data_IF_785409024719
#
_entry.id   IF_785409024719
#
_cell.length_a   1.000
_cell.length_b   1.000
_cell.length_c   1.000
_cell.angle_alpha   90.00
_cell.angle_beta   90.00
_cell.angle_gamma   90.00
#
_symmetry.space_group_name_H-M   'P 1'
#
loop_
_entity.id
_entity.type
_entity.pdbx_description
1 polymer ?
#
# COMPACT_ATOMS: atom_id res chain seq x y z
N UNK A 1 19.40 2.05 -2.66
CA UNK A 1 18.89 0.43 -3.27
C UNK A 1 17.77 0.61 -4.15
N UNK A 2 17.86 -0.50 -5.09
CA UNK A 2 17.79 -0.55 -6.30
C UNK A 2 15.89 -1.00 -6.76
N UNK A 3 15.49 -0.30 -6.98
CA UNK A 3 14.23 -0.72 -7.35
C UNK A 3 13.69 -2.21 -7.53
N UNK A 4 14.48 -3.26 -8.54
CA UNK A 4 14.14 -4.12 -8.74
C UNK A 4 14.34 -5.08 -7.23
N UNK A 5 14.97 -4.64 -6.14
CA UNK A 5 15.17 -5.52 -5.19
C UNK A 5 13.92 -5.01 -4.75
N UNK A 6 13.59 -4.17 -4.02
CA UNK A 6 11.96 -3.36 -4.04
C UNK A 6 11.08 -4.48 -4.08
N UNK A 7 10.86 -4.20 -5.29
CA UNK A 7 9.66 -5.03 -6.30
C UNK A 7 9.63 -6.28 -5.94
N UNK A 8 11.15 -7.00 -6.04
CA UNK A 8 10.99 -8.58 -5.35
C UNK A 8 10.84 -8.71 -4.10
N UNK A 9 11.54 -7.69 -3.35
CA UNK A 9 10.61 -7.95 -1.96
C UNK A 9 9.38 -7.73 -1.70
N UNK A 10 9.01 -6.39 -1.92
CA UNK A 10 7.37 -6.39 -1.81
C UNK A 10 6.47 -7.60 -2.34
N UNK A 11 6.85 -7.79 -3.84
CA UNK A 11 6.03 -9.19 -4.48
C UNK A 11 5.31 -10.58 -3.24
N UNK A 12 7.30 -11.18 -2.66
CA UNK A 12 7.21 -12.08 -1.79
C UNK A 12 6.78 -11.67 -0.14
N UNK A 13 6.75 -10.17 0.08
CA UNK A 13 6.37 -10.26 1.44
C UNK A 13 4.89 -10.17 1.74
N UNK A 14 4.01 -9.82 0.97
CA UNK A 14 2.18 -9.79 1.37
C UNK A 14 1.67 -9.08 2.01
N UNK A 15 2.59 -8.52 2.89
CA UNK A 15 2.64 -6.98 4.26
C UNK A 15 3.60 -6.52 4.70
N UNK A 16 3.27 -5.85 4.91
CA UNK A 16 5.02 -4.43 4.94
C UNK A 16 4.78 -3.45 6.09
N UNK A 17 5.70 -2.49 6.59
CA UNK A 17 5.19 -1.81 8.04
C UNK A 17 5.52 -0.77 7.39
N UNK A 18 4.59 0.16 7.90
CA UNK A 18 4.85 1.79 7.42
C UNK A 18 4.78 2.78 8.62
N UNK A 19 5.72 3.58 8.50
CA UNK A 19 6.16 4.58 9.42
C UNK A 19 5.01 5.74 9.45
N UNK A 20 4.15 5.77 10.15
CA UNK A 20 2.67 6.89 10.52
C UNK A 20 2.96 7.48 11.21
N UNK A 21 2.75 8.95 11.71
CA UNK A 21 3.03 9.39 12.50
C UNK A 21 2.01 9.16 13.80
N UNK A 22 0.95 8.09 13.40
CA UNK A 22 0.40 7.43 14.70
C UNK A 22 1.13 6.60 15.31
N UNK A 23 2.73 6.33 14.82
CA UNK A 23 3.52 5.10 15.12
C UNK A 23 3.32 4.06 13.75
N UNK A 24 3.75 3.20 14.17
CA UNK A 24 4.01 1.98 13.18
C UNK A 24 3.26 0.72 12.90
N UNK A 25 2.44 0.73 11.67
CA UNK A 25 1.22 0.06 11.30
C UNK A 25 1.70 -1.45 10.00
N UNK A 26 1.67 -2.11 10.54
CA UNK A 26 1.21 -3.54 9.39
C UNK A 26 -0.14 -3.42 8.17
N UNK A 27 0.78 -3.14 7.36
CA UNK A 27 -0.32 -3.30 6.12
C UNK A 27 -0.39 -4.37 5.00
N UNK A 28 -1.43 -4.59 4.34
CA UNK A 28 -1.25 -5.42 3.40
C UNK A 28 -1.32 -4.08 2.18
N UNK A 29 -0.61 -5.00 0.79
CA UNK A 29 -0.23 -4.08 -0.02
C UNK A 29 -0.60 -4.77 -1.39
N UNK A 30 -0.21 -4.27 -2.75
CA UNK A 30 0.01 -4.33 -4.09
C UNK A 30 1.06 -4.21 -4.14
N UNK A 31 2.22 -4.63 -5.33
CA UNK A 31 3.20 -3.82 -6.34
C UNK A 31 2.51 -3.88 -7.33
N UNK A 32 2.66 -2.37 -8.27
CA UNK A 32 2.01 -2.09 -8.86
C UNK A 32 2.78 -1.23 -9.68
N UNK A 33 3.61 -1.34 -11.17
CA UNK A 33 4.41 -0.68 -12.10
C UNK A 33 5.29 0.28 -11.23
N UNK A 34 6.05 -0.42 -10.87
CA UNK A 34 7.66 0.52 -9.85
C UNK A 34 6.75 1.04 -8.37
N UNK A 35 5.37 0.70 -8.18
CA UNK A 35 4.89 1.37 -6.84
C UNK A 35 4.09 0.36 -6.37
N UNK A 36 3.90 0.64 -4.58
CA UNK A 36 3.31 -0.29 -3.61
C UNK A 36 1.96 0.33 -3.68
N UNK A 37 0.81 -0.13 -3.66
CA UNK A 37 -0.34 0.45 -3.53
C UNK A 37 -0.84 -0.42 -2.32
N UNK A 38 -2.25 0.45 -1.23
CA UNK A 38 -1.95 0.40 -0.14
C UNK A 38 -3.47 1.20 -0.20
N UNK A 39 -4.44 0.74 0.47
CA UNK A 39 -6.08 0.84 0.87
C UNK A 39 -6.37 1.19 2.11
N UNK A 40 -7.11 2.05 2.82
CA UNK A 40 -7.47 2.85 4.01
C UNK A 40 -8.87 3.03 3.91
N UNK A 41 -9.51 3.32 5.20
CA UNK A 41 -11.08 3.87 5.21
C UNK A 41 -11.95 2.90 4.44
N UNK A 42 -13.53 2.79 4.31
CA UNK A 42 -14.18 1.72 4.12
C UNK A 42 -14.56 0.78 4.52
N UNK A 43 -14.29 0.74 5.88
CA UNK A 43 -13.85 -0.61 6.26
C UNK A 43 -12.92 -1.65 6.02
N UNK A 44 -11.78 -1.22 5.38
CA UNK A 44 -10.74 -1.56 5.21
C UNK A 44 -9.43 -1.26 6.34
N UNK A 45 -8.28 -1.71 6.32
CA UNK A 45 -7.60 -1.68 6.94
C UNK A 45 -6.74 -0.06 7.85
N UNK A 46 -6.80 0.17 8.82
CA UNK A 46 -6.63 1.56 9.60
C UNK A 46 -5.27 1.87 9.37
N UNK A 47 -4.91 2.94 8.69
CA UNK A 47 -3.89 3.59 8.67
C UNK A 47 -3.68 4.82 9.14
N UNK A 48 -4.19 5.58 10.35
CA UNK A 48 -4.46 6.55 10.57
C UNK A 48 -3.28 7.34 10.48
N UNK A 49 -3.83 8.67 9.47
CA UNK A 49 -3.03 10.07 9.03
C UNK A 49 -2.13 9.65 7.45
N UNK A 50 -2.11 8.74 7.00
CA UNK A 50 -1.76 7.89 5.79
C UNK A 50 -2.93 9.09 4.31
N UNK A 51 -3.96 9.31 5.08
CA UNK A 51 -4.16 10.10 3.44
C UNK A 51 -3.97 11.40 3.52
N UNK A 52 -4.11 11.97 4.67
CA UNK A 52 -3.31 13.42 5.11
C UNK A 52 -2.16 13.28 4.54
N UNK A 53 -0.98 12.66 4.79
CA UNK A 53 0.35 12.68 4.93
C UNK A 53 0.22 12.47 3.02
N UNK A 54 -0.54 11.87 2.31
CA UNK A 54 -0.53 11.58 0.70
C UNK A 54 -0.90 12.72 0.15
N UNK A 55 -1.91 13.34 0.61
CA UNK A 55 -2.48 14.86 0.36
C UNK A 55 -1.17 15.79 -0.35
N UNK A 56 -0.26 15.52 1.03
CA UNK A 56 0.27 16.28 1.01
C UNK A 56 2.05 16.10 0.35
N UNK A 57 2.19 15.11 -0.99
CA UNK A 57 2.98 14.34 -0.87
C UNK A 57 4.23 13.60 0.14
N UNK A 58 3.81 13.74 1.90
CA UNK A 58 4.50 13.35 2.20
C UNK A 58 5.66 12.09 1.92
N UNK A 59 6.89 12.23 2.68
CA UNK A 59 7.87 11.07 2.90
C UNK A 59 7.01 10.29 3.92
N UNK A 60 7.23 9.02 3.72
CA UNK A 60 7.10 7.85 4.71
C UNK A 60 7.97 6.14 4.51
N UNK A 61 8.09 5.78 5.38
CA UNK A 61 9.44 4.64 5.64
C UNK A 61 8.51 3.67 5.62
N UNK A 62 9.06 2.71 4.95
CA UNK A 62 8.46 1.14 4.74
C UNK A 62 9.56 0.53 5.10
N UNK A 63 8.69 -0.46 5.40
CA UNK A 63 9.40 -2.04 6.00
C UNK A 63 9.14 -3.15 5.27
N UNK A 64 10.03 -4.18 4.72
CA UNK A 64 9.56 -4.99 4.01
C UNK A 64 10.14 -6.07 5.26
N UNK A 65 9.62 -7.17 4.78
CA UNK A 65 9.28 -8.33 6.20
C UNK A 65 9.40 -9.51 5.33
N UNK A 66 10.25 -10.50 5.84
CA UNK A 66 10.42 -12.12 5.63
C UNK A 66 9.26 -12.67 5.79
N UNK A 67 7.94 -13.43 4.53
CA UNK A 67 6.94 -14.44 5.14
C UNK A 67 6.69 -15.14 6.05
N UNK A 68 8.28 -15.68 6.01
CA UNK A 68 8.48 -16.72 6.70
C UNK A 68 8.52 -17.11 8.22
N UNK A 69 9.42 -15.76 8.96
CA UNK A 69 9.67 -15.76 10.08
C UNK A 69 9.23 -14.08 10.50
N UNK A 70 8.82 -13.13 9.79
CA UNK A 70 8.58 -11.91 9.93
C UNK A 70 9.97 -10.93 10.22
N UNK A 71 10.85 -11.45 9.90
CA UNK A 71 12.31 -10.98 10.05
C UNK A 71 11.99 -9.50 9.18
N UNK A 72 12.56 -7.90 9.25
CA UNK A 72 12.89 -7.40 8.37
C UNK A 72 13.92 -7.47 7.91
N UNK A 73 13.56 -7.68 6.46
CA UNK A 73 14.67 -7.67 4.74
C UNK A 73 15.14 -6.33 4.79
N UNK A 74 14.01 -5.20 4.43
CA UNK A 74 14.68 -3.87 3.75
C UNK A 74 13.33 -2.92 3.98
N UNK A 75 14.19 -1.61 4.55
CA UNK A 75 13.63 -0.61 5.17
C UNK A 75 14.10 0.92 4.20
N UNK A 76 13.45 1.47 3.37
CA UNK A 76 13.57 2.31 2.33
C UNK A 76 12.59 3.88 2.70
N UNK A 77 12.85 4.90 1.86
CA UNK A 77 12.19 5.72 2.16
C UNK A 77 10.65 5.51 0.84
N UNK A 78 10.10 6.51 0.79
CA UNK A 78 8.74 6.08 -0.24
C UNK A 78 7.79 7.62 0.04
N UNK A 79 7.75 8.30 -0.77
CA UNK A 79 6.81 9.32 -1.62
C UNK A 79 4.92 8.40 -1.50
N UNK A 80 4.22 9.34 -0.66
CA UNK A 80 2.68 9.10 -0.29
C UNK A 80 1.99 10.18 -1.41
N UNK A 81 1.22 9.21 -2.15
CA UNK A 81 0.19 10.11 -3.15
C UNK A 81 -0.88 9.50 -2.90
N UNK A 82 -1.81 10.19 -2.92
CA UNK A 82 -3.27 9.72 -3.33
C UNK A 82 -3.79 9.11 -4.62
N UNK A 83 -4.27 8.22 -5.04
CA UNK A 83 -4.43 7.98 -6.32
C UNK A 83 -6.03 8.41 -6.56
N UNK A 84 -6.17 8.66 -7.92
CA UNK A 84 -7.03 9.06 -8.81
C UNK A 84 -7.60 7.52 -8.92
N UNK A 85 -8.33 7.10 -8.47
CA UNK A 85 -9.02 5.59 -8.58
C UNK A 85 -10.08 5.09 -9.74
N UNK A 86 -10.63 6.45 -10.69
CA UNK A 86 -10.88 6.16 -11.60
C UNK A 86 -9.59 6.25 -12.85
N UNK A 87 -8.52 7.32 -12.87
CA UNK A 87 -7.84 7.16 -13.73
C UNK A 87 -6.38 6.28 -13.33
N UNK A 88 -6.58 5.29 -12.51
CA UNK A 88 -5.64 4.25 -12.74
C UNK A 88 -6.55 2.70 -12.16
N UNK A 89 -7.35 1.82 -13.20
CA UNK A 89 -8.26 1.20 -12.61
C UNK A 89 -7.06 -0.32 -12.55
N UNK A 90 -5.62 -0.34 -13.65
CA UNK A 90 -4.89 -1.25 -13.37
C UNK A 90 -4.31 -1.67 -12.09
N UNK A 91 -4.13 -0.35 -11.16
CA UNK A 91 -3.62 -0.19 -9.99
C UNK A 91 -4.74 -0.63 -8.98
N UNK A 92 -5.63 -0.31 -8.74
CA UNK A 92 -6.50 -0.64 -8.45
C UNK A 92 -7.08 -2.07 -8.35
N UNK A 93 -6.91 -2.44 -9.41
CA UNK A 93 -7.54 -4.30 -9.71
C UNK A 93 -6.26 -4.63 -9.24
N UNK A 94 -4.91 -4.78 -9.48
CA UNK A 94 -4.29 -5.11 -8.60
C UNK A 94 -4.41 -5.23 -7.07
N UNK A 95 -4.69 -4.18 -6.92
CA UNK A 95 -4.71 -4.18 -5.29
C UNK A 95 -6.21 -4.73 -4.27
N UNK A 96 -7.13 -4.89 -5.20
CA UNK A 96 -8.17 -5.58 -5.55
C UNK A 96 -7.98 -7.12 -4.88
N UNK A 97 -6.98 -7.51 -5.75
CA UNK A 97 -6.86 -9.13 -6.33
C UNK A 97 -6.05 -9.34 -4.79
N UNK A 98 -5.23 -8.40 -3.94
CA UNK A 98 -4.89 -9.02 -2.66
C UNK A 98 -6.00 -9.09 -1.69
N UNK A 99 -6.75 -8.78 -2.10
CA UNK A 99 -7.90 -8.67 -0.52
C UNK A 99 -8.83 -9.93 -0.66
N UNK A 100 -8.00 -10.69 0.13
CA UNK A 100 -8.36 -12.56 -0.21
C UNK A 100 -9.72 -12.51 0.66
N UNK A 101 -10.20 -11.64 1.60
CA UNK A 101 -11.25 -12.07 2.60
C UNK A 101 -12.52 -11.04 2.39
N UNK A 102 -12.67 -10.81 1.01
CA UNK A 102 -13.70 -9.73 0.67
C UNK A 102 -14.88 -9.97 0.72
N UNK A 103 -15.97 -9.49 1.48
CA UNK A 103 -17.05 -9.62 1.75
C UNK A 103 -17.92 -10.14 0.70
N UNK A 104 -17.80 -8.91 -0.52
CA UNK A 104 -18.32 -9.03 -1.99
C UNK A 104 -17.15 -8.73 -3.11
N UNK A 105 -16.33 -9.23 -4.00
CA UNK A 105 -15.62 -8.87 -4.23
C UNK A 105 -15.71 -8.13 -5.70
N UNK A 106 -16.70 -8.54 -6.18
CA UNK A 106 -17.34 -7.95 -7.37
C UNK A 106 -17.96 -6.61 -7.25
N UNK A 107 -18.51 -6.02 -5.99
CA UNK A 107 -18.46 -4.53 -6.02
C UNK A 107 -17.12 -3.72 -5.04
N UNK A 108 -16.30 -4.19 -4.96
CA UNK A 108 -15.19 -3.97 -3.97
C UNK A 108 -14.53 -2.75 -4.74
N UNK A 109 -13.87 -2.13 -6.07
CA UNK A 109 -13.75 -1.56 -6.07
C UNK A 109 -14.86 -0.33 -6.51
N UNK A 110 -15.89 -0.90 -6.50
CA UNK A 110 -16.94 0.42 -6.67
C UNK A 110 -16.80 1.10 -5.32
N UNK A 111 -17.30 0.34 -3.88
CA UNK A 111 -16.90 0.71 -2.61
C UNK A 111 -16.02 1.31 -2.17
N UNK A 112 -14.53 1.12 -3.22
CA UNK A 112 -13.39 2.10 -2.53
C UNK A 112 -13.31 3.27 -2.80
N UNK A 113 -13.94 3.67 -4.40
CA UNK A 113 -13.90 4.37 -4.47
C UNK A 113 -15.20 5.48 -4.16
N UNK A 114 -16.04 4.37 -3.39
CA UNK A 114 -16.85 5.90 -2.52
C UNK A 114 -16.59 6.02 -0.85
N UNK A 115 -15.85 5.12 -0.42
CA UNK A 115 -15.64 4.87 1.36
C UNK A 115 -14.64 4.75 1.54
N UNK A 116 -13.30 4.79 0.78
CA UNK A 116 -12.09 4.42 0.99
C UNK A 116 -10.94 5.42 -0.09
N UNK A 117 -9.39 5.37 0.87
CA UNK A 117 -8.47 6.13 0.21
C UNK A 117 -7.51 4.80 -0.53
N UNK A 118 -7.33 4.97 -1.51
CA UNK A 118 -6.19 4.45 -2.13
C UNK A 118 -4.92 5.54 -2.32
N UNK A 119 -3.52 4.75 -1.72
CA UNK A 119 -2.94 5.09 -1.69
C UNK A 119 -1.34 4.61 -2.31
N UNK A 120 -0.70 5.51 -3.56
CA UNK A 120 0.41 5.17 -3.78
C UNK A 120 1.70 5.46 -3.24
N UNK A 121 2.74 4.10 -2.91
CA UNK A 121 3.89 4.46 -1.91
C UNK A 121 5.20 4.67 -3.10
N UNK A 122 5.67 5.80 -3.54
CA UNK A 122 6.73 5.62 -4.66
C UNK A 122 8.18 5.61 -3.88
N UNK A 123 8.72 4.47 -4.21
CA UNK A 123 10.36 4.25 -3.32
C UNK A 123 10.87 5.54 -4.08
N UNK A 124 11.62 5.80 -3.30
CA UNK A 124 12.41 6.79 -3.37
C UNK A 124 14.74 6.06 -3.23
N UNK A 125 14.96 5.77 -4.39
CA UNK A 125 16.20 4.58 -4.66
C UNK A 125 17.22 5.47 -4.90
#
# INVERSE_FOLDING_TARGET
MTLPVIEEGAKKSGVLWLGLPSGVRLAWHAWHDGAIYVVTGGGEQSLPGLADLAAGHGGIEVVLRSKDNGAELIRFPAVAEVVDQAAAPGAVAALAKERLNARDAAGLTARWAEESTVVRLAPRT
#
